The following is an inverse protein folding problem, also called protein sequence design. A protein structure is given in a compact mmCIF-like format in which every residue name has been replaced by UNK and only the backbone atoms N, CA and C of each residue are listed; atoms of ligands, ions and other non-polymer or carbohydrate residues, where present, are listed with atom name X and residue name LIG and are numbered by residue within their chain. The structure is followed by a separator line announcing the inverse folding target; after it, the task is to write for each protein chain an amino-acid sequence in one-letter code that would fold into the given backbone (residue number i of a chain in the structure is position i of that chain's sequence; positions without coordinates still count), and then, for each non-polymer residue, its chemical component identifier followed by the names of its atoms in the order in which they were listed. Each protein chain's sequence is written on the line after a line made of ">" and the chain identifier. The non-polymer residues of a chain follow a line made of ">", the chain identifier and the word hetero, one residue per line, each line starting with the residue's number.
data_IF_260195448503
#
_entry.id   IF_260195448503
#
_cell.length_a   1.000
_cell.length_b   1.000
_cell.length_c   1.000
_cell.angle_alpha   90.00
_cell.angle_beta   90.00
_cell.angle_gamma   90.00
#
_symmetry.space_group_name_H-M   'P 1'
#
loop_
_entity.id
_entity.type
_entity.pdbx_description
1 polymer ?
#
# COMPACT_ATOMS: atom_id res chain seq x y z
N UNK A 1 7.67 28.54 -4.67
CA UNK A 1 7.91 28.26 -6.11
C UNK A 1 7.84 26.76 -5.87
N UNK A 2 8.84 26.21 -5.57
CA UNK A 2 9.48 24.52 -5.03
C UNK A 2 7.95 23.83 -4.71
N UNK A 3 7.28 24.25 -3.43
CA UNK A 3 6.40 23.38 -3.38
C UNK A 3 4.95 23.10 -4.24
N UNK A 4 4.95 24.26 -5.24
CA UNK A 4 4.22 24.31 -6.29
C UNK A 4 4.21 23.15 -7.02
N UNK A 5 5.36 23.15 -7.62
CA UNK A 5 5.96 22.38 -8.58
C UNK A 5 6.06 21.14 -7.95
N UNK A 6 6.51 20.73 -6.58
CA UNK A 6 6.23 18.95 -6.45
C UNK A 6 4.88 18.89 -6.17
N UNK A 7 3.66 19.52 -6.06
CA UNK A 7 2.09 19.36 -5.94
C UNK A 7 2.11 18.87 -7.55
N UNK A 8 2.58 19.83 -8.42
CA UNK A 8 2.20 19.63 -10.00
C UNK A 8 2.53 18.19 -10.16
N UNK A 9 3.96 17.63 -10.05
CA UNK A 9 4.50 16.26 -10.39
C UNK A 9 3.85 15.96 -10.06
N UNK A 10 3.60 15.69 -8.56
CA UNK A 10 2.94 14.24 -7.58
C UNK A 10 1.00 14.60 -8.50
N UNK A 11 0.66 15.29 -8.98
CA UNK A 11 -0.50 15.23 -9.33
C UNK A 11 -0.60 15.23 -11.01
N UNK A 12 0.44 15.04 -11.62
CA UNK A 12 0.81 14.65 -12.75
C UNK A 12 1.14 13.13 -12.42
N UNK A 13 1.93 12.65 -11.40
CA UNK A 13 2.22 11.32 -11.62
C UNK A 13 0.79 10.61 -11.35
N UNK A 14 -0.30 10.78 -11.10
CA UNK A 14 -1.28 9.94 -10.45
C UNK A 14 -2.61 10.50 -11.61
N UNK A 15 -2.31 11.44 -12.69
CA UNK A 15 -3.21 11.61 -13.45
C UNK A 15 -2.80 10.90 -14.82
N UNK A 16 -1.56 10.95 -14.73
CA UNK A 16 -1.03 9.73 -16.71
C UNK A 16 -1.50 8.21 -16.18
N UNK A 17 -1.63 7.59 -15.03
CA UNK A 17 -2.12 6.42 -15.14
C UNK A 17 -3.67 6.41 -14.88
N UNK A 18 -4.89 7.12 -14.32
CA UNK A 18 -6.10 7.34 -14.41
C UNK A 18 -6.52 7.67 -16.08
N UNK A 19 -5.99 8.29 -16.77
CA UNK A 19 -6.26 8.36 -18.12
C UNK A 19 -5.73 7.13 -19.34
N UNK A 20 -4.97 5.93 -19.17
CA UNK A 20 -5.03 4.87 -19.47
C UNK A 20 -5.53 4.00 -19.13
N UNK A 21 -6.58 3.80 -18.48
CA UNK A 21 -7.41 2.57 -17.40
C UNK A 21 -8.85 2.52 -18.45
N UNK A 22 -9.24 1.78 -19.09
CA UNK A 22 -10.12 1.29 -19.82
C UNK A 22 -11.45 1.95 -18.40
N UNK A 23 -12.12 2.44 -18.85
CA UNK A 23 -13.77 2.59 -17.59
C UNK A 23 -13.79 2.19 -16.35
N UNK A 24 -12.11 2.49 -15.54
CA UNK A 24 -12.31 2.89 -13.91
C UNK A 24 -12.05 1.29 -13.37
N UNK A 25 -11.67 0.23 -14.37
CA UNK A 25 -11.36 -0.98 -14.44
C UNK A 25 -9.99 -1.30 -13.36
N UNK A 26 -9.24 -0.80 -13.37
CA UNK A 26 -8.00 -0.86 -12.04
C UNK A 26 -8.31 0.24 -11.05
N UNK A 27 -8.31 -0.47 -9.81
CA UNK A 27 -8.44 0.04 -8.44
C UNK A 27 -7.01 -0.03 -7.68
N UNK A 28 -6.22 0.86 -7.24
CA UNK A 28 -5.43 1.10 -6.14
C UNK A 28 -5.75 1.05 -5.02
N UNK A 29 -5.22 0.11 -4.20
CA UNK A 29 -5.69 -0.11 -2.93
C UNK A 29 -4.88 -0.58 -1.60
N UNK A 30 -5.35 -0.66 -0.54
CA UNK A 30 -4.32 -0.60 0.17
C UNK A 30 -4.45 -0.85 1.70
N UNK A 31 -3.59 -1.08 2.81
CA UNK A 31 -4.16 -1.26 3.82
C UNK A 31 -2.78 -0.58 5.20
N UNK A 32 -3.08 0.26 6.04
CA UNK A 32 -2.61 0.48 6.74
C UNK A 32 -2.60 0.15 8.37
N UNK A 33 -1.90 -0.82 8.79
CA UNK A 33 -2.23 -1.22 10.38
C UNK A 33 -1.00 -0.73 11.10
N UNK A 34 -0.67 0.14 12.17
CA UNK A 34 0.84 0.37 12.32
C UNK A 34 -0.45 0.18 13.89
N UNK A 35 0.90 -0.49 15.12
CA UNK A 35 0.48 -0.70 16.49
C UNK A 35 1.33 -0.21 17.27
N UNK A 36 1.58 -0.10 18.90
CA UNK A 36 2.76 0.35 18.92
C UNK A 36 2.75 -1.04 20.14
N UNK A 37 3.41 -1.32 19.93
CA UNK A 37 3.96 -2.92 21.06
C UNK A 37 4.95 -2.83 21.95
N UNK A 38 4.33 -3.27 23.19
CA UNK A 38 5.00 -3.51 24.41
C UNK A 38 5.02 -4.78 25.08
N UNK A 39 6.48 -5.61 24.31
CA UNK A 39 6.80 -6.85 25.10
C UNK A 39 7.55 -7.20 26.08
N UNK A 40 7.43 -8.15 26.80
CA UNK A 40 8.10 -8.06 28.29
C UNK A 40 8.87 -9.52 27.61
N UNK A 41 10.33 -9.72 27.37
CA UNK A 41 10.53 -10.70 26.75
C UNK A 41 11.33 -11.08 28.19
N UNK A 42 10.59 -12.59 28.57
CA UNK A 42 10.66 -13.01 29.47
C UNK A 42 11.92 -14.50 28.73
N UNK A 43 12.97 -14.37 28.82
CA UNK A 43 14.07 -15.25 28.39
C UNK A 43 15.70 -15.16 29.24
N UNK A 44 16.24 -15.93 29.88
CA UNK A 44 17.14 -16.29 30.49
C UNK A 44 18.30 -15.40 30.74
N UNK A 45 18.31 -13.88 30.95
CA UNK A 45 19.45 -12.97 30.60
C UNK A 45 18.36 -11.31 30.18
N UNK A 46 19.05 -10.20 31.89
CA UNK A 46 17.96 -9.25 31.62
C UNK A 46 17.92 -9.07 30.46
N UNK A 47 16.56 -8.94 30.03
CA UNK A 47 15.71 -8.86 28.77
C UNK A 47 14.19 -7.98 29.74
N UNK A 48 14.82 -6.50 29.82
CA UNK A 48 14.14 -4.91 30.03
C UNK A 48 12.55 -5.50 28.79
N UNK A 49 11.69 -4.50 29.27
CA UNK A 49 10.85 -4.24 28.45
C UNK A 49 10.82 -3.57 27.39
N UNK A 50 10.50 -4.25 25.93
CA UNK A 50 10.78 -3.66 24.55
C UNK A 50 9.83 -2.90 23.68
N UNK A 51 9.85 -1.81 23.77
CA UNK A 51 8.50 -1.18 22.93
C UNK A 51 9.06 -0.62 21.48
N UNK A 52 7.97 -1.27 20.59
CA UNK A 52 8.71 -1.10 18.89
C UNK A 52 6.96 -0.68 18.71
N UNK A 53 7.15 -0.28 17.44
CA UNK A 53 6.24 0.18 15.89
C UNK A 53 6.28 -1.01 15.38
N UNK A 54 5.22 -1.55 15.23
CA UNK A 54 4.60 -3.02 14.56
C UNK A 54 3.90 -2.37 13.48
N UNK A 55 4.53 -2.86 11.85
CA UNK A 55 3.05 -2.96 10.61
C UNK A 55 2.72 -4.24 10.66
N UNK A 56 1.34 -4.41 11.02
CA UNK A 56 0.63 -5.67 11.23
C UNK A 56 -0.14 -6.09 10.14
N UNK A 57 0.87 -6.15 8.76
CA UNK A 57 -0.15 -6.78 7.67
C UNK A 57 -0.38 -5.57 6.76
N UNK A 58 0.23 -4.49 7.24
CA UNK A 58 0.27 -3.30 5.85
C UNK A 58 0.77 -3.70 5.13
N UNK A 59 -0.02 -2.85 3.59
CA UNK A 59 -0.40 -3.44 2.49
C UNK A 59 -0.40 -2.70 1.52
N UNK A 60 0.47 -2.50 0.36
CA UNK A 60 -0.19 -1.68 -1.20
C UNK A 60 -0.35 -2.41 -2.28
N UNK A 61 -1.59 -2.40 -3.13
CA UNK A 61 -1.93 -3.37 -4.33
C UNK A 61 -2.51 -2.54 -5.29
N UNK A 62 -2.46 -3.41 -6.54
CA UNK A 62 -3.75 -3.08 -7.47
C UNK A 62 -3.97 -4.01 -7.64
N UNK A 63 -5.31 -3.88 -8.51
CA UNK A 63 -6.40 -4.22 -8.51
C UNK A 63 -7.25 -4.50 -9.91
N UNK A 64 -7.48 -5.26 -10.84
CA UNK A 64 -8.35 -5.02 -11.69
C UNK A 64 -8.69 -5.88 -12.92
N UNK A 65 -9.53 -5.62 -14.01
CA UNK A 65 -9.86 -6.49 -14.96
C UNK A 65 -10.33 -5.53 -16.05
N UNK A 66 -9.99 -6.79 -17.25
CA UNK A 66 -10.32 -6.21 -19.05
C UNK A 66 -11.22 -7.04 -19.36
N UNK A 67 -11.98 -6.79 -20.08
CA UNK A 67 -13.43 -7.47 -21.02
C UNK A 67 -12.67 -8.21 -22.11
N UNK A 68 -12.61 -9.22 -22.63
CA UNK A 68 -12.33 -10.07 -23.33
C UNK A 68 -13.62 -10.00 -24.40
N UNK A 69 -14.52 -9.22 -24.42
CA UNK A 69 -15.79 -9.56 -24.98
C UNK A 69 -16.49 -10.60 -24.43
N UNK A 70 -17.96 -11.02 -25.03
CA UNK A 70 -18.99 -11.70 -24.43
C UNK A 70 -19.16 -11.91 -23.19
N UNK A 71 -19.12 -11.35 -22.49
CA UNK A 71 -18.89 -11.07 -21.03
C UNK A 71 -17.70 -11.73 -20.16
N UNK A 72 -16.96 -12.00 -20.99
CA UNK A 72 -15.73 -12.96 -20.33
C UNK A 72 -14.79 -11.70 -20.15
N UNK A 73 -14.16 -11.58 -18.57
CA UNK A 73 -13.32 -10.72 -18.08
C UNK A 73 -11.99 -11.69 -17.60
N UNK A 74 -10.91 -10.62 -18.26
CA UNK A 74 -9.57 -10.86 -17.51
C UNK A 74 -9.69 -10.36 -16.30
N UNK A 75 -8.73 -10.57 -14.96
CA UNK A 75 -8.05 -10.31 -14.08
C UNK A 75 -7.08 -10.11 -13.37
N UNK A 76 -6.72 -8.81 -12.97
CA UNK A 76 -4.84 -9.14 -11.96
C UNK A 76 -5.36 -8.74 -11.07
N UNK A 77 -4.47 -9.32 -9.92
CA UNK A 77 -3.82 -8.99 -8.36
C UNK A 77 -2.55 -8.57 -8.66
N UNK A 78 -2.12 -7.53 -7.89
CA UNK A 78 -0.83 -7.03 -7.90
C UNK A 78 -0.68 -6.65 -5.87
N UNK A 79 -0.20 -6.97 -5.21
CA UNK A 79 0.15 -6.61 -4.12
C UNK A 79 1.26 -6.91 -3.26
N UNK A 80 1.72 -5.92 -2.73
CA UNK A 80 2.99 -5.86 -1.75
C UNK A 80 2.79 -5.71 -0.33
N UNK A 81 3.48 -6.25 0.95
CA UNK A 81 3.74 -5.95 2.12
C UNK A 81 4.37 -4.56 1.95
N UNK A 82 3.96 -4.29 2.93
CA UNK A 82 4.90 -2.52 3.13
C UNK A 82 4.61 -2.77 4.74
N UNK A 83 6.44 -2.69 5.11
CA UNK A 83 6.93 -1.86 6.09
C UNK A 83 6.97 -0.62 6.80
N UNK A 84 5.69 -0.43 8.01
CA UNK A 84 5.89 1.08 8.50
C UNK A 84 6.98 1.27 9.64
N UNK A 85 7.00 0.25 10.07
CA UNK A 85 7.98 0.57 11.19
C UNK A 85 9.13 1.06 11.19
N UNK A 86 9.86 1.19 9.91
CA UNK A 86 11.56 2.32 9.83
C UNK A 86 12.58 0.67 9.24
#
# INVERSE_FOLDING_TARGET
>A
MKKKLLAVAIAGAFAAPAAMADEGNVTIYGQANAAIESTDADGTGTAGRKTSVASNGSRLGIKGWESLGNGLKAVFLMESAVGLDG
#
